data_IF_267485454903
#
_entry.id   IF_267485454903
#
_cell.length_a   1.000
_cell.length_b   1.000
_cell.length_c   1.000
_cell.angle_alpha   90.00
_cell.angle_beta   90.00
_cell.angle_gamma   90.00
#
_symmetry.space_group_name_H-M   'P 1'
#
loop_
_entity.id
_entity.type
_entity.pdbx_description
1 polymer ?
#
# COMPACT_ATOMS: atom_id res chain seq x y z
N UNK A 1 72.74 35.91 -43.79
CA UNK A 1 72.32 35.90 -42.03
C UNK A 1 73.47 35.42 -41.39
N UNK A 2 74.13 35.81 -40.18
CA UNK A 2 74.99 35.11 -39.87
C UNK A 2 74.16 34.13 -38.24
N UNK A 3 73.24 34.64 -38.26
CA UNK A 3 72.71 33.18 -37.66
C UNK A 3 71.03 33.41 -37.82
N UNK A 4 70.68 32.21 -37.56
CA UNK A 4 69.19 31.97 -37.98
C UNK A 4 68.11 33.31 -36.91
N UNK A 5 68.81 33.36 -35.50
CA UNK A 5 67.97 34.36 -35.22
C UNK A 5 68.52 36.10 -35.54
N UNK A 6 69.01 36.21 -36.38
CA UNK A 6 69.03 37.86 -37.31
C UNK A 6 68.87 37.72 -38.41
N UNK A 7 68.11 36.04 -38.86
CA UNK A 7 67.68 36.15 -40.40
C UNK A 7 66.16 36.49 -39.70
N UNK A 8 65.65 35.83 -38.64
CA UNK A 8 64.34 36.10 -37.94
C UNK A 8 64.09 37.82 -37.25
N UNK A 9 64.97 38.11 -36.91
CA UNK A 9 64.65 40.05 -36.39
C UNK A 9 64.72 40.76 -37.86
N UNK A 10 65.23 40.41 -38.87
CA UNK A 10 65.05 40.53 -40.34
C UNK A 10 64.00 40.70 -41.17
N UNK A 11 63.44 39.52 -40.57
CA UNK A 11 62.03 39.27 -41.57
C UNK A 11 60.88 39.71 -40.95
N UNK A 12 60.87 39.21 -39.41
CA UNK A 12 59.54 39.43 -38.76
C UNK A 12 58.69 40.52 -38.64
N UNK A 13 59.81 41.74 -38.72
CA UNK A 13 58.60 43.21 -39.17
C UNK A 13 57.92 43.49 -40.90
N UNK A 14 58.79 42.66 -41.89
CA UNK A 14 58.24 42.47 -43.01
C UNK A 14 57.19 41.56 -43.25
N UNK A 15 57.10 41.13 -42.34
CA UNK A 15 55.67 40.17 -42.60
C UNK A 15 54.74 40.70 -41.51
N UNK A 16 54.78 41.91 -40.38
CA UNK A 16 54.03 42.09 -39.73
C UNK A 16 53.47 41.08 -38.59
N UNK A 17 55.19 40.79 -37.74
CA UNK A 17 54.84 39.47 -36.54
C UNK A 17 56.03 40.22 -36.00
N UNK A 18 55.76 39.65 -34.70
CA UNK A 18 57.47 40.10 -33.65
C UNK A 18 58.33 38.87 -34.01
N UNK A 19 59.45 39.24 -34.20
CA UNK A 19 60.59 38.08 -34.15
C UNK A 19 60.26 36.83 -33.20
N UNK A 20 59.40 37.08 -31.87
CA UNK A 20 59.67 35.75 -30.90
C UNK A 20 58.41 34.61 -31.90
N UNK A 21 57.20 35.89 -32.61
CA UNK A 21 56.31 34.85 -32.79
C UNK A 21 56.93 34.03 -33.99
N UNK A 22 57.50 34.51 -34.64
CA UNK A 22 58.49 33.80 -36.11
C UNK A 22 59.39 32.99 -35.77
N UNK A 23 59.89 33.18 -34.61
CA UNK A 23 60.92 32.02 -33.66
C UNK A 23 60.37 30.99 -33.56
N UNK A 24 58.34 31.09 -32.74
CA UNK A 24 57.93 30.06 -32.51
C UNK A 24 57.08 29.56 -33.56
N UNK A 25 57.29 29.87 -34.98
CA UNK A 25 56.39 29.80 -35.94
C UNK A 25 57.90 28.42 -36.54
N UNK A 26 58.75 29.05 -36.73
CA UNK A 26 59.88 28.58 -37.33
C UNK A 26 60.23 27.30 -36.85
N UNK A 27 60.45 27.36 -35.32
CA UNK A 27 61.07 25.76 -34.27
C UNK A 27 59.78 24.76 -34.30
N UNK A 28 58.46 25.57 -34.87
CA UNK A 28 57.07 24.75 -35.23
C UNK A 28 57.26 23.90 -36.24
N UNK A 29 58.10 24.64 -37.27
CA UNK A 29 58.03 23.92 -38.50
C UNK A 29 58.72 22.93 -38.69
N UNK A 30 60.28 23.34 -38.05
CA UNK A 30 61.40 22.24 -38.00
C UNK A 30 60.98 20.99 -37.05
N UNK A 31 60.14 21.27 -35.88
CA UNK A 31 59.10 19.91 -35.40
C UNK A 31 58.79 19.27 -36.12
N UNK A 32 57.70 19.65 -37.34
CA UNK A 32 56.81 18.83 -38.02
C UNK A 32 57.54 18.85 -39.54
N UNK A 33 59.14 18.85 -39.58
CA UNK A 33 59.76 18.48 -40.90
C UNK A 33 60.73 17.34 -40.21
N UNK A 34 60.79 17.17 -39.08
CA UNK A 34 61.46 16.09 -38.15
C UNK A 34 63.37 16.44 -37.89
N UNK A 35 63.46 18.06 -38.04
CA UNK A 35 64.25 18.44 -37.42
C UNK A 35 64.80 19.38 -36.13
N UNK A 36 63.31 19.24 -35.47
CA UNK A 36 63.08 19.99 -33.95
C UNK A 36 63.84 19.56 -32.55
N UNK A 37 64.00 20.16 -31.23
CA UNK A 37 64.33 19.80 -30.66
C UNK A 37 63.58 18.92 -29.64
N UNK A 38 62.79 17.89 -30.49
CA UNK A 38 62.21 16.92 -29.61
C UNK A 38 60.56 16.88 -29.25
N UNK A 39 60.20 18.43 -29.29
CA UNK A 39 59.17 18.37 -28.89
C UNK A 39 57.81 18.03 -29.99
N UNK A 40 56.52 18.35 -29.78
CA UNK A 40 55.47 17.85 -30.08
C UNK A 40 55.06 18.26 -31.94
N UNK A 41 54.92 17.54 -32.93
CA UNK A 41 54.38 18.26 -34.15
C UNK A 41 53.24 18.88 -34.25
N UNK A 42 52.81 19.76 -34.69
CA UNK A 42 51.65 20.22 -35.16
C UNK A 42 50.84 19.39 -34.88
N UNK A 43 50.61 18.13 -36.00
CA UNK A 43 49.99 16.82 -36.00
C UNK A 43 49.36 15.94 -34.81
N UNK A 44 50.48 16.11 -33.76
CA UNK A 44 50.78 15.51 -32.35
C UNK A 44 49.81 16.13 -31.36
N UNK A 45 49.92 17.70 -31.18
CA UNK A 45 49.32 18.41 -30.67
C UNK A 45 47.92 18.62 -30.67
N UNK A 46 47.24 18.54 -31.88
CA UNK A 46 46.39 18.36 -32.85
C UNK A 46 45.42 16.81 -31.84
N UNK A 47 46.27 16.11 -32.36
CA UNK A 47 45.37 14.80 -31.75
C UNK A 47 45.58 14.51 -30.31
N UNK A 48 46.67 14.88 -29.51
CA UNK A 48 46.50 15.28 -28.13
C UNK A 48 45.10 15.84 -27.83
N UNK A 49 45.06 17.49 -28.33
CA UNK A 49 43.92 18.14 -27.67
C UNK A 49 42.45 17.48 -28.01
N UNK A 50 42.44 16.58 -28.91
CA UNK A 50 41.06 15.78 -29.76
C UNK A 50 41.50 14.49 -28.55
N UNK A 51 42.45 13.73 -28.16
CA UNK A 51 42.39 12.60 -26.95
C UNK A 51 41.79 13.31 -25.25
N UNK A 52 42.13 14.13 -25.65
CA UNK A 52 41.92 15.25 -24.30
C UNK A 52 40.48 15.65 -23.94
N UNK A 53 39.58 15.78 -25.32
CA UNK A 53 38.22 15.90 -25.21
C UNK A 53 37.69 14.88 -25.04
N UNK A 54 38.26 14.03 -26.21
CA UNK A 54 37.52 12.69 -25.79
C UNK A 54 37.31 11.72 -24.33
N UNK A 55 38.32 11.67 -23.70
CA UNK A 55 39.23 11.05 -22.45
C UNK A 55 37.64 12.63 -21.44
N UNK A 56 37.60 13.81 -21.70
CA UNK A 56 36.56 14.40 -20.89
C UNK A 56 35.52 13.48 -20.96
N UNK A 57 35.14 13.46 -22.30
CA UNK A 57 33.41 13.31 -22.77
C UNK A 57 33.04 11.67 -22.41
N UNK A 58 34.06 10.65 -22.57
CA UNK A 58 33.82 9.28 -21.67
C UNK A 58 34.11 9.41 -20.17
N UNK A 59 35.01 9.89 -19.36
CA UNK A 59 34.56 10.53 -17.73
C UNK A 59 33.46 10.59 -17.78
N UNK A 60 32.90 11.91 -18.39
CA UNK A 60 31.71 12.53 -18.11
C UNK A 60 30.01 11.07 -17.97
N UNK A 61 30.33 10.41 -19.62
CA UNK A 61 29.25 9.29 -19.88
C UNK A 61 29.45 8.44 -18.53
N UNK A 62 30.72 7.87 -18.35
CA UNK A 62 31.19 7.02 -17.26
C UNK A 62 30.76 7.14 -16.30
N UNK A 63 30.71 9.14 -15.71
CA UNK A 63 30.07 9.03 -14.03
C UNK A 63 28.49 9.18 -14.47
N UNK A 64 27.90 9.52 -15.77
CA UNK A 64 26.21 9.61 -15.43
C UNK A 64 25.70 7.71 -15.28
N UNK A 65 26.45 6.92 -16.20
CA UNK A 65 26.09 5.49 -16.73
C UNK A 65 25.94 4.83 -14.63
N UNK A 66 27.36 5.36 -14.15
CA UNK A 66 27.34 5.00 -12.73
C UNK A 66 26.47 5.25 -11.85
N UNK A 67 25.84 6.54 -11.87
CA UNK A 67 25.39 7.22 -10.69
C UNK A 67 23.53 6.52 -11.58
N UNK A 68 23.14 6.31 -12.55
CA UNK A 68 22.04 5.54 -13.36
C UNK A 68 22.28 4.19 -12.71
N UNK A 69 23.23 3.44 -12.72
CA UNK A 69 23.57 2.33 -12.52
C UNK A 69 22.87 2.08 -11.09
N UNK A 70 23.84 2.93 -10.23
CA UNK A 70 23.74 2.94 -8.75
C UNK A 70 22.22 3.22 -8.16
N UNK A 71 21.40 4.07 -9.21
CA UNK A 71 19.92 4.37 -9.16
C UNK A 71 18.54 3.28 -9.03
N UNK A 72 19.23 2.36 -10.15
CA UNK A 72 18.07 1.08 -10.81
C UNK A 72 18.32 -0.16 -10.06
N UNK A 73 19.31 -0.12 -9.28
CA UNK A 73 19.70 -1.28 -8.98
C UNK A 73 19.40 -2.57 -9.90
N UNK A 74 19.98 -3.42 -9.05
CA UNK A 74 20.60 -4.70 -9.06
C UNK A 74 19.50 -6.11 -10.05
N UNK A 75 18.31 -5.47 -10.25
CA UNK A 75 17.12 -5.70 -11.32
C UNK A 75 16.96 -5.38 -12.91
N UNK A 76 18.38 -4.55 -13.23
CA UNK A 76 18.12 -4.46 -14.48
C UNK A 76 17.28 -4.29 -15.87
N UNK A 77 15.86 -3.94 -14.62
CA UNK A 77 14.91 -3.40 -15.66
C UNK A 77 15.26 -1.70 -15.16
N UNK A 78 14.78 -1.15 -16.20
CA UNK A 78 14.57 0.62 -16.55
C UNK A 78 13.58 1.06 -15.51
N UNK A 79 13.62 1.85 -14.99
CA UNK A 79 12.43 2.44 -14.35
C UNK A 79 11.45 3.50 -15.07
N UNK A 80 10.54 3.53 -14.69
CA UNK A 80 9.35 4.47 -15.38
C UNK A 80 9.91 5.80 -15.27
N UNK A 81 9.74 6.70 -16.33
CA UNK A 81 10.70 8.31 -16.62
C UNK A 81 10.10 8.74 -15.45
N UNK A 82 9.11 8.67 -14.74
CA UNK A 82 8.02 9.71 -13.42
C UNK A 82 9.68 9.22 -12.27
N UNK A 83 9.74 7.99 -12.23
CA UNK A 83 10.53 7.76 -10.84
C UNK A 83 11.91 7.98 -10.85
N UNK A 84 12.61 8.09 -12.18
CA UNK A 84 14.00 8.46 -12.82
C UNK A 84 14.13 10.26 -12.76
N UNK A 85 12.73 11.05 -12.22
CA UNK A 85 13.38 12.40 -13.04
C UNK A 85 14.10 13.20 -11.52
N UNK A 86 14.38 12.90 -10.42
CA UNK A 86 14.78 12.66 -9.22
C UNK A 86 16.29 12.82 -9.51
N UNK A 87 16.99 11.65 -10.09
CA UNK A 87 17.85 11.43 -10.95
C UNK A 87 18.58 12.13 -11.82
N UNK A 88 17.65 12.57 -13.40
CA UNK A 88 17.09 13.30 -14.02
C UNK A 88 17.93 14.69 -14.13
N UNK A 89 17.33 15.16 -12.54
CA UNK A 89 17.15 16.77 -11.93
C UNK A 89 18.64 16.76 -11.18
N UNK A 90 19.13 15.89 -10.63
CA UNK A 90 20.55 15.80 -10.21
C UNK A 90 21.80 16.01 -11.19
N UNK A 91 21.66 15.34 -12.22
CA UNK A 91 22.23 15.02 -13.59
C UNK A 91 22.42 16.30 -14.04
N UNK A 92 21.55 16.67 -14.58
CA UNK A 92 21.10 18.03 -15.17
C UNK A 92 21.98 19.01 -15.01
N UNK A 93 21.88 19.58 -13.49
CA UNK A 93 22.66 20.44 -12.77
C UNK A 93 24.36 20.21 -13.14
N UNK A 94 24.89 18.82 -13.09
CA UNK A 94 26.51 18.63 -13.07
C UNK A 94 26.92 18.38 -14.55
N UNK A 95 25.84 18.00 -15.29
CA UNK A 95 26.18 17.76 -16.97
C UNK A 95 25.30 18.86 -17.82
N UNK A 96 24.58 19.33 -17.28
CA UNK A 96 23.10 20.07 -18.42
C UNK A 96 22.15 18.29 -19.20
N UNK A 97 21.51 19.02 -19.70
CA UNK A 97 20.39 18.26 -20.44
C UNK A 97 20.83 17.01 -21.06
N UNK A 98 21.69 18.08 -22.22
CA UNK A 98 21.45 16.93 -23.35
C UNK A 98 22.98 15.93 -23.41
N UNK A 99 23.75 15.68 -22.84
CA UNK A 99 24.59 14.59 -22.80
C UNK A 99 23.79 13.62 -21.56
N UNK A 100 23.28 13.88 -20.53
CA UNK A 100 22.65 13.17 -19.56
C UNK A 100 21.00 12.34 -20.22
N UNK A 101 20.50 13.20 -21.45
CA UNK A 101 19.99 12.48 -22.17
C UNK A 101 20.20 11.66 -23.28
N UNK A 102 20.69 11.76 -23.83
CA UNK A 102 22.03 11.49 -24.66
C UNK A 102 22.66 9.66 -24.19
N UNK A 103 23.38 9.66 -22.87
CA UNK A 103 23.76 8.68 -22.19
C UNK A 103 22.68 7.54 -21.89
N UNK A 104 21.78 8.21 -21.51
CA UNK A 104 20.29 7.31 -20.76
C UNK A 104 19.82 7.21 -21.55
N UNK A 105 19.69 7.38 -23.14
CA UNK A 105 18.89 7.19 -24.14
C UNK A 105 16.86 7.69 -23.86
N UNK A 106 17.22 8.82 -23.63
CA UNK A 106 16.22 9.49 -23.12
C UNK A 106 15.87 11.12 -24.49
N UNK A 107 14.96 10.87 -24.84
CA UNK A 107 14.72 12.37 -26.15
C UNK A 107 14.52 13.48 -24.94
N UNK A 108 15.51 14.34 -25.19
CA UNK A 108 15.49 15.81 -24.51
C UNK A 108 13.72 16.36 -24.64
N UNK A 109 12.96 16.27 -25.28
CA UNK A 109 11.37 16.59 -25.18
C UNK A 109 10.96 16.16 -24.67
N UNK A 110 11.18 14.76 -24.28
CA UNK A 110 10.67 14.11 -23.09
C UNK A 110 10.87 14.50 -21.98
N UNK A 111 12.19 14.51 -21.80
CA UNK A 111 12.53 15.19 -20.17
C UNK A 111 11.86 16.22 -19.76
N UNK A 112 12.03 17.22 -20.89
CA UNK A 112 10.90 18.53 -20.46
C UNK A 112 9.50 18.98 -20.54
N UNK A 113 8.71 17.63 -21.56
CA UNK A 113 7.95 17.70 -21.08
C UNK A 113 7.16 17.29 -19.72
N UNK A 114 8.02 16.20 -19.40
CA UNK A 114 7.78 15.52 -17.83
C UNK A 114 7.90 16.88 -16.81
N UNK A 115 8.66 17.66 -17.12
CA UNK A 115 8.86 18.86 -16.49
C UNK A 115 7.99 19.91 -16.21
N UNK A 116 7.25 20.26 -17.66
CA UNK A 116 6.30 20.80 -17.78
C UNK A 116 4.89 20.18 -16.97
N UNK A 117 4.67 18.97 -17.24
CA UNK A 117 3.48 18.33 -16.40
C UNK A 117 3.97 18.37 -14.86
N UNK A 118 5.49 18.24 -14.18
CA UNK A 118 5.04 18.33 -12.27
C UNK A 118 5.07 19.86 -12.19
N UNK A 119 5.40 20.83 -12.82
CA UNK A 119 5.72 22.67 -12.62
C UNK A 119 3.79 22.83 -13.10
N UNK A 120 3.25 22.68 -13.90
CA UNK A 120 1.96 22.79 -14.74
C UNK A 120 0.78 21.39 -14.52
N UNK A 121 0.56 21.79 -13.32
CA UNK A 121 -0.40 20.36 -13.20
C UNK A 121 -1.57 20.57 -13.94
N UNK A 122 -2.61 22.07 -14.19
CA UNK A 122 -3.09 22.68 -14.93
C UNK A 122 -3.53 21.96 -16.43
N UNK A 123 -2.27 21.95 -16.98
CA UNK A 123 -1.72 21.53 -18.28
C UNK A 123 -1.89 20.24 -18.57
N UNK A 124 -1.60 19.17 -17.93
CA UNK A 124 -2.09 17.72 -18.12
C UNK A 124 -3.11 17.47 -18.56
N UNK A 125 -3.16 16.43 -19.62
CA UNK A 125 -4.20 15.51 -20.11
C UNK A 125 -5.43 15.15 -19.50
N UNK A 126 -6.90 15.53 -20.15
CA UNK A 126 -7.69 15.63 -19.00
C UNK A 126 -8.07 14.43 -18.47
N UNK A 127 -7.33 13.31 -19.01
CA UNK A 127 -7.47 11.66 -18.34
C UNK A 127 -6.42 11.62 -17.16
N UNK A 128 -5.52 12.20 -17.32
CA UNK A 128 -4.67 12.60 -16.06
C UNK A 128 -4.80 13.39 -14.93
N UNK A 129 -5.37 14.51 -15.38
CA UNK A 129 -6.19 15.33 -13.98
C UNK A 129 -7.24 14.56 -13.23
N UNK A 130 -8.04 13.66 -14.18
CA UNK A 130 -9.25 13.01 -13.61
C UNK A 130 -8.71 11.82 -12.95
N UNK A 131 -7.54 11.12 -13.32
CA UNK A 131 -6.98 10.36 -12.65
C UNK A 131 -6.49 10.79 -11.27
N UNK A 132 -5.67 12.25 -11.42
CA UNK A 132 -5.55 13.01 -9.90
C UNK A 132 -6.62 12.98 -9.05
N UNK A 133 -7.34 13.43 -9.70
CA UNK A 133 -8.74 13.42 -8.97
C UNK A 133 -9.69 12.19 -7.88
N UNK A 134 -9.60 11.40 -9.28
CA UNK A 134 -9.65 10.17 -8.95
C UNK A 134 -9.03 9.35 -7.56
N UNK A 135 -7.64 9.68 -7.25
CA UNK A 135 -6.79 8.85 -6.30
C UNK A 135 -6.80 9.58 -5.20
N UNK A 136 -7.30 11.03 -4.76
CA UNK A 136 -7.80 11.47 -4.05
C UNK A 136 -9.09 10.80 -3.29
N UNK A 137 -10.36 10.59 -4.16
CA UNK A 137 -11.08 9.93 -4.15
C UNK A 137 -11.19 8.50 -3.34
N UNK A 138 -10.29 7.63 -3.82
CA UNK A 138 -9.79 6.47 -3.52
C UNK A 138 -9.17 6.17 -2.02
N UNK A 139 -8.33 7.48 -2.39
CA UNK A 139 -7.60 7.73 -0.97
C UNK A 139 -8.44 7.52 0.70
N UNK A 140 -9.69 8.66 0.39
CA UNK A 140 -10.63 9.20 1.24
C UNK A 140 -11.31 7.76 1.96
N UNK A 141 -11.92 7.28 0.21
CA UNK A 141 -12.98 6.14 0.69
C UNK A 141 -11.65 4.47 1.42
N UNK A 142 -10.14 4.92 1.25
CA UNK A 142 -9.65 3.96 1.84
C UNK A 142 -9.48 4.12 3.36
N UNK A 143 -9.30 5.24 3.82
CA UNK A 143 -8.95 5.46 5.06
C UNK A 143 -10.40 5.91 5.70
N UNK A 144 -12.01 6.26 5.26
CA UNK A 144 -12.90 6.42 6.09
C UNK A 144 -13.18 4.81 6.31
N UNK A 145 -13.02 3.87 5.89
CA UNK A 145 -13.17 2.40 5.62
C UNK A 145 -11.98 1.74 6.96
N UNK A 146 -11.15 2.26 7.00
CA UNK A 146 -10.29 2.11 8.43
C UNK A 146 -9.16 1.02 7.40
N UNK A 147 -8.87 1.63 5.92
CA UNK A 147 -7.95 1.48 5.42
C UNK A 147 -7.91 -0.44 5.11
N UNK A 148 -8.94 -0.66 5.64
CA UNK A 148 -9.36 -2.54 5.13
C UNK A 148 -9.72 -2.95 3.84
N UNK A 149 -10.36 -1.85 2.77
CA UNK A 149 -10.96 -2.27 1.91
C UNK A 149 -9.65 -3.10 0.70
N UNK A 150 -10.58 -3.85 0.20
CA UNK A 150 -9.73 -3.73 -1.66
C UNK A 150 -10.19 -3.51 -2.11
N UNK A 151 -9.64 -3.13 -4.05
CA UNK A 151 -10.16 -2.87 -5.21
C UNK A 151 -11.76 -3.30 -5.45
N UNK A 152 -12.55 -4.02 -4.57
CA UNK A 152 -13.93 -4.58 -4.94
C UNK A 152 -14.70 -3.68 -4.02
N UNK A 153 -14.34 -3.39 -2.86
CA UNK A 153 -15.18 -2.68 -2.01
C UNK A 153 -14.93 -1.10 -2.20
N UNK A 154 -13.79 -0.70 -2.53
CA UNK A 154 -13.37 0.90 -2.98
C UNK A 154 -14.18 0.80 -3.86
N UNK A 155 -13.88 0.18 -5.45
CA UNK A 155 -14.56 0.27 -6.18
C UNK A 155 -16.47 0.66 -6.28
N UNK A 156 -17.09 -0.30 -5.52
CA UNK A 156 -18.64 -0.76 -4.89
C UNK A 156 -18.94 0.89 -4.16
N UNK A 157 -17.94 1.20 -3.39
CA UNK A 157 -18.49 2.54 -2.50
C UNK A 157 -18.25 3.76 -3.18
N UNK A 158 -17.20 3.91 -4.05
CA UNK A 158 -17.25 4.82 -5.02
C UNK A 158 -18.52 4.94 -6.05
N UNK A 159 -18.64 4.07 -6.54
CA UNK A 159 -20.44 3.76 -7.15
C UNK A 159 -21.43 4.22 -6.63
N UNK A 160 -21.89 3.74 -5.06
CA UNK A 160 -22.63 4.45 -3.78
C UNK A 160 -22.72 5.82 -4.03
N UNK A 161 -22.17 6.07 -4.04
CA UNK A 161 -21.41 7.79 -3.95
C UNK A 161 -21.38 8.44 -5.32
N UNK A 162 -21.87 7.92 -6.44
CA UNK A 162 -22.69 8.40 -7.53
C UNK A 162 -20.78 8.37 -8.66
N UNK A 163 -20.12 8.05 -7.87
CA UNK A 163 -18.72 8.19 -8.93
C UNK A 163 -18.87 7.23 -9.80
N UNK A 164 -19.02 6.73 -10.65
CA UNK A 164 -19.20 6.01 -12.12
C UNK A 164 -17.16 6.12 -12.50
N UNK A 165 -16.72 4.92 -11.99
CA UNK A 165 -15.24 4.26 -12.65
C UNK A 165 -15.30 2.86 -13.15
N UNK A 166 -14.56 2.54 -13.81
CA UNK A 166 -13.98 0.83 -14.30
C UNK A 166 -13.60 0.66 -13.07
N UNK A 167 -13.32 -1.19 -12.83
CA UNK A 167 -12.92 -1.48 -11.76
C UNK A 167 -11.66 -1.59 -12.13
N UNK A 168 -10.59 -1.87 -13.11
CA UNK A 168 -9.92 -1.53 -13.75
C UNK A 168 -8.99 -0.52 -13.44
N UNK A 169 -9.82 0.67 -13.63
CA UNK A 169 -9.16 2.02 -13.57
C UNK A 169 -8.91 2.11 -11.53
N UNK A 170 -9.80 1.81 -10.71
CA UNK A 170 -9.31 1.86 -9.36
C UNK A 170 -8.42 0.71 -9.10
N UNK A 171 -8.34 -0.58 -9.81
CA UNK A 171 -7.17 -1.35 -9.58
C UNK A 171 -5.91 -1.13 -9.17
N UNK A 172 -5.53 0.11 -11.10
CA UNK A 172 -4.18 0.30 -11.36
C UNK A 172 -3.99 1.61 -10.48
N UNK A 173 -4.94 2.25 -9.94
CA UNK A 173 -4.47 3.59 -9.41
C UNK A 173 -4.46 2.78 -7.55
N UNK A 174 -4.96 2.28 -7.32
CA UNK A 174 -4.46 1.33 -5.93
C UNK A 174 -3.27 1.03 -5.98
N UNK A 175 -3.00 0.40 -7.05
CA UNK A 175 -1.50 -0.22 -6.75
C UNK A 175 -0.71 0.89 -7.25
N UNK A 176 -0.49 1.71 -7.80
CA UNK A 176 0.06 2.73 -8.39
C UNK A 176 0.83 3.53 -6.89
N UNK A 177 -0.50 3.75 -5.89
CA UNK A 177 -0.68 4.17 -4.64
C UNK A 177 0.07 3.11 -3.72
N UNK A 178 0.60 2.32 -3.68
CA UNK A 178 0.73 1.08 -2.74
C UNK A 178 -0.36 0.87 -1.91
N UNK A 179 -2.06 0.91 -2.37
CA UNK A 179 -3.12 0.54 -1.68
C UNK A 179 -3.16 -1.35 -1.68
N UNK A 180 -3.64 -1.93 -0.17
CA UNK A 180 -4.02 -3.21 -0.33
C UNK A 180 -5.20 -3.25 0.47
N UNK A 181 -6.34 -4.05 0.39
CA UNK A 181 -6.93 -4.60 1.25
C UNK A 181 -6.09 -5.63 2.21
N UNK A 182 -7.37 -5.20 3.31
CA UNK A 182 -6.80 -6.25 5.04
C UNK A 182 -7.05 -7.93 4.17
N UNK A 183 -6.70 -9.08 4.16
CA UNK A 183 -6.38 -10.42 3.86
C UNK A 183 -6.68 -11.45 5.62
N UNK A 184 -7.59 -12.24 5.55
CA UNK A 184 -7.38 -13.10 6.23
C UNK A 184 -6.27 -14.01 6.19
N UNK A 185 -5.95 -14.29 7.59
CA UNK A 185 -4.21 -15.17 7.66
C UNK A 185 -4.83 -16.86 7.38
N UNK A 186 -3.92 -17.77 7.58
CA UNK A 186 -4.34 -18.53 7.30
C UNK A 186 -4.74 -19.34 8.80
N UNK A 187 -5.91 -20.06 8.62
CA UNK A 187 -6.95 -20.65 10.00
C UNK A 187 -5.71 -21.86 10.84
N UNK A 188 -5.17 -21.39 12.17
CA UNK A 188 -4.73 -21.96 13.25
C UNK A 188 -6.24 -22.70 14.00
N UNK A 189 -6.00 -23.97 13.81
CA UNK A 189 -6.85 -25.08 14.47
C UNK A 189 -6.51 -24.57 16.03
N UNK A 190 -6.86 -23.92 17.05
CA UNK A 190 -6.83 -23.76 18.76
C UNK A 190 -7.49 -24.73 19.93
N UNK A 191 -8.51 -25.25 19.13
CA UNK A 191 -9.48 -26.11 20.05
C UNK A 191 -9.70 -27.59 20.07
N UNK A 192 -9.22 -28.63 20.77
CA UNK A 192 -9.77 -29.87 21.03
C UNK A 192 -11.00 -29.71 21.68
N UNK A 193 -11.84 -30.67 21.11
CA UNK A 193 -12.98 -30.60 21.71
C UNK A 193 -13.49 -31.86 23.07
N UNK A 194 -14.11 -31.30 23.80
CA UNK A 194 -14.37 -32.69 25.08
C UNK A 194 -16.04 -32.75 24.84
N UNK A 195 -16.33 -33.96 25.41
CA UNK A 195 -17.77 -34.09 25.00
C UNK A 195 -18.48 -33.64 26.30
N UNK A 196 -19.63 -32.84 26.51
CA UNK A 196 -20.63 -32.52 27.33
C UNK A 196 -21.95 -32.52 26.82
N UNK A 197 -22.86 -33.18 28.10
CA UNK A 197 -24.37 -32.75 27.69
C UNK A 197 -24.92 -31.58 27.39
N UNK A 198 -25.35 -31.59 26.25
CA UNK A 198 -25.55 -30.06 25.45
C UNK A 198 -27.45 -30.34 24.89
N UNK A 199 -28.18 -28.79 25.20
CA UNK A 199 -29.19 -29.04 24.22
C UNK A 199 -29.45 -29.77 22.49
N UNK A 200 -30.29 -29.93 22.09
CA UNK A 200 -29.78 -30.27 20.65
C UNK A 200 -29.91 -29.46 19.90
N UNK A 201 -29.41 -29.25 18.43
CA UNK A 201 -29.15 -28.40 17.42
C UNK A 201 -30.48 -28.74 16.61
N UNK A 202 -30.58 -27.34 16.63
CA UNK A 202 -31.80 -27.19 15.79
C UNK A 202 -31.65 -26.25 14.50
N UNK A 203 -30.48 -25.86 14.27
CA UNK A 203 -30.19 -25.06 12.92
C UNK A 203 -30.00 -26.14 12.22
N UNK A 204 -29.02 -27.07 12.80
CA UNK A 204 -28.40 -28.23 11.21
C UNK A 204 -27.62 -27.43 10.40
N UNK A 205 -26.89 -26.81 10.69
CA UNK A 205 -25.85 -26.59 9.82
C UNK A 205 -26.35 -25.00 8.69
N UNK A 206 -27.52 -24.92 8.70
CA UNK A 206 -28.37 -23.89 7.87
C UNK A 206 -28.48 -22.87 8.84
N UNK A 207 -27.34 -22.01 8.70
CA UNK A 207 -27.54 -20.40 8.64
C UNK A 207 -28.08 -19.57 7.78
N UNK A 208 -29.36 -20.25 7.25
CA UNK A 208 -29.85 -18.73 6.82
C UNK A 208 -31.31 -18.53 7.76
N UNK A 209 -31.49 -17.04 7.54
CA UNK A 209 -32.75 -16.52 8.04
C UNK A 209 -33.65 -15.89 7.07
N UNK A 210 -34.84 -16.28 7.17
CA UNK A 210 -36.01 -14.91 6.02
C UNK A 210 -36.10 -14.11 6.58
N UNK A 211 -36.10 -13.35 8.08
CA UNK A 211 -36.40 -11.86 8.45
C UNK A 211 -35.26 -11.88 9.55
N UNK A 212 -35.35 -10.40 9.72
CA UNK A 212 -34.81 -10.36 11.15
C UNK A 212 -35.13 -10.74 12.54
N UNK A 213 -34.02 -11.41 13.69
CA UNK A 213 -34.57 -11.62 14.77
C UNK A 213 -34.95 -13.40 14.60
N UNK A 214 -34.63 -13.68 13.63
CA UNK A 214 -35.05 -15.45 13.83
C UNK A 214 -33.93 -16.45 14.07
N UNK A 215 -32.71 -15.98 13.97
CA UNK A 215 -31.75 -16.95 14.52
C UNK A 215 -31.01 -16.05 14.61
N UNK A 216 -30.43 -15.85 15.88
CA UNK A 216 -28.97 -15.63 16.65
C UNK A 216 -27.42 -16.32 16.56
N UNK A 217 -26.50 -15.86 16.41
CA UNK A 217 -25.53 -16.79 16.62
C UNK A 217 -24.38 -16.04 17.58
N UNK A 218 -23.62 -16.74 18.65
CA UNK A 218 -23.15 -16.32 19.42
C UNK A 218 -21.94 -17.08 19.61
N UNK A 219 -20.70 -16.01 20.07
CA UNK A 219 -19.18 -16.71 19.98
C UNK A 219 -18.37 -15.79 20.41
N UNK A 220 -17.40 -16.54 20.77
CA UNK A 220 -16.38 -15.44 21.59
C UNK A 220 -15.04 -15.49 20.86
N UNK A 221 -14.18 -14.36 21.00
CA UNK A 221 -12.44 -14.65 21.06
C UNK A 221 -11.72 -14.20 21.90
N UNK A 222 -10.40 -14.17 22.03
CA UNK A 222 -9.49 -13.80 22.78
C UNK A 222 -8.85 -12.57 22.24
N UNK A 223 -8.11 -12.14 22.72
CA UNK A 223 -6.64 -10.60 22.05
C UNK A 223 -6.03 -10.76 22.96
N UNK A 224 -4.74 -10.81 22.78
CA UNK A 224 -3.70 -10.52 23.82
C UNK A 224 -3.32 -9.48 23.63
N UNK A 225 -2.76 -8.79 24.65
CA UNK A 225 -2.80 -7.49 25.38
C UNK A 225 -1.28 -7.61 26.04
N UNK A 226 -1.00 -6.33 26.58
CA UNK A 226 0.23 -6.27 27.57
C UNK A 226 0.25 -6.53 28.77
N UNK A 227 -1.20 -6.40 29.32
CA UNK A 227 -1.80 -7.01 30.32
C UNK A 227 -2.40 -8.38 30.72
N UNK A 228 -2.47 -9.26 29.98
CA UNK A 228 -3.00 -10.06 29.89
C UNK A 228 -4.15 -10.61 28.69
N UNK A 229 -4.87 -11.50 28.57
CA UNK A 229 -5.55 -11.86 27.42
C UNK A 229 -6.88 -11.09 28.20
N UNK A 230 -7.70 -10.73 26.83
CA UNK A 230 -9.25 -9.98 26.71
C UNK A 230 -10.47 -10.74 26.39
N UNK A 231 -11.18 -10.93 26.65
CA UNK A 231 -12.03 -11.46 26.01
C UNK A 231 -13.03 -10.81 25.71
N UNK A 232 -13.75 -11.36 23.55
CA UNK A 232 -14.53 -10.28 23.48
C UNK A 232 -16.02 -11.28 22.61
N UNK A 233 -16.80 -10.83 23.24
CA UNK A 233 -18.10 -11.49 22.88
C UNK A 233 -19.00 -10.93 21.55
N UNK A 234 -19.65 -11.75 20.80
CA UNK A 234 -20.30 -10.76 19.72
C UNK A 234 -21.24 -12.11 19.65
N UNK A 235 -22.74 -11.20 19.44
CA UNK A 235 -24.16 -12.20 19.44
C UNK A 235 -24.33 -11.00 17.77
N UNK A 236 -24.87 -11.97 16.94
CA UNK A 236 -25.19 -11.74 15.88
C UNK A 236 -26.44 -12.08 15.22
N UNK A 237 -27.18 -11.56 14.00
CA UNK A 237 -28.54 -11.95 13.79
C UNK A 237 -27.66 -12.12 12.00
N UNK A 238 -28.64 -13.41 12.10
CA UNK A 238 -27.90 -13.81 10.79
C UNK A 238 -28.08 -13.60 9.68
N UNK A 239 -29.59 -12.95 9.51
CA UNK A 239 -30.64 -12.61 7.95
C UNK A 239 -29.45 -11.47 7.93
N UNK A 240 -29.00 -10.77 8.03
CA UNK A 240 -28.17 -9.50 7.96
C UNK A 240 -26.95 -9.32 8.21
N UNK A 241 -26.59 -10.41 9.14
CA UNK A 241 -25.11 -10.57 9.84
C UNK A 241 -24.83 -9.22 10.50
N UNK A 242 -25.79 -8.63 11.06
CA UNK A 242 -25.90 -7.47 11.93
C UNK A 242 -25.38 -7.71 13.56
N UNK A 243 -24.21 -7.31 14.01
CA UNK A 243 -23.70 -7.33 15.68
C UNK A 243 -25.33 -6.53 16.54
N UNK A 244 -25.91 -7.47 17.16
CA UNK A 244 -26.85 -7.10 17.81
C UNK A 244 -26.08 -6.88 19.44
N UNK A 245 -25.23 -7.74 19.69
CA UNK A 245 -24.69 -7.66 21.03
C UNK A 245 -23.05 -7.64 21.21
N UNK A 246 -21.77 -7.31 22.04
CA UNK A 246 -20.76 -7.49 22.10
C UNK A 246 -20.34 -7.07 23.53
N UNK A 247 -19.58 -7.50 23.63
CA UNK A 247 -18.92 -7.04 24.93
C UNK A 247 -17.34 -7.42 25.06
N UNK A 248 -16.81 -6.79 25.62
CA UNK A 248 -14.77 -6.92 26.13
C UNK A 248 -14.89 -7.03 27.45
N UNK A 249 -14.48 -8.34 27.89
CA UNK A 249 -13.89 -8.71 29.35
C UNK A 249 -12.56 -8.90 29.61
N UNK A 250 -12.11 -8.67 30.46
CA UNK A 250 -10.73 -9.20 31.06
C UNK A 250 -10.98 -10.52 31.74
N UNK A 251 -11.72 -11.40 32.35
CA UNK A 251 -12.33 -12.79 32.90
C UNK A 251 -13.24 -13.11 31.62
N UNK A 252 -13.01 -14.59 31.50
CA UNK A 252 -13.88 -15.54 30.72
C UNK A 252 -15.22 -16.23 31.35
N UNK A 253 -15.74 -15.43 32.51
CA UNK A 253 -16.67 -15.64 32.81
C UNK A 253 -17.76 -15.76 32.31
N UNK A 254 -18.64 -16.40 32.86
CA UNK A 254 -20.32 -16.47 31.83
C UNK A 254 -21.16 -14.86 32.00
N UNK A 255 -20.56 -14.27 33.18
CA UNK A 255 -21.25 -12.93 33.37
C UNK A 255 -20.73 -11.38 32.30
N UNK A 256 -19.61 -12.10 30.92
CA UNK A 256 -19.34 -11.04 30.12
C UNK A 256 -20.29 -11.82 28.91
N UNK A 257 -20.49 -13.14 28.67
CA UNK A 257 -21.16 -13.07 27.61
C UNK A 257 -22.97 -12.99 28.02
N UNK A 258 -23.47 -12.97 29.21
CA UNK A 258 -24.60 -12.53 29.49
C UNK A 258 -24.72 -10.96 29.24
N UNK A 259 -23.81 -10.57 29.94
CA UNK A 259 -24.03 -8.46 29.00
C UNK A 259 -23.58 -8.67 27.60
N UNK A 260 -23.33 -9.13 26.90
CA UNK A 260 -23.12 -9.24 25.29
C UNK A 260 -25.04 -9.70 25.47
N UNK A 261 -25.96 -10.36 25.85
CA UNK A 261 -27.06 -10.88 25.66
C UNK A 261 -28.22 -9.73 25.89
N UNK A 262 -27.72 -9.32 27.14
CA UNK A 262 -28.91 -8.38 27.63
C UNK A 262 -28.59 -7.15 27.02
N UNK A 263 -27.23 -6.57 26.28
CA UNK A 263 -27.39 -5.33 25.02
C UNK A 263 -28.46 -6.22 23.74
N UNK A 264 -28.10 -7.23 23.46
CA UNK A 264 -28.86 -7.81 22.24
C UNK A 264 -30.21 -7.62 22.41
N UNK A 265 -30.98 -8.38 23.44
CA UNK A 265 -32.34 -8.30 24.28
C UNK A 265 -32.65 -6.68 24.31
N UNK A 266 -32.06 -5.86 24.90
CA UNK A 266 -32.32 -4.65 25.11
C UNK A 266 -32.88 -3.69 23.83
N UNK A 267 -31.92 -4.09 22.68
CA UNK A 267 -31.97 -3.36 21.48
C UNK A 267 -33.03 -4.04 20.85
N UNK A 268 -33.03 -5.45 20.64
CA UNK A 268 -34.35 -5.94 19.52
C UNK A 268 -35.15 -6.34 19.94
N UNK A 269 -35.05 -6.43 21.64
CA UNK A 269 -36.69 -7.29 21.64
C UNK A 269 -36.69 -8.30 21.10
N UNK A 270 -36.50 -9.30 21.12
CA UNK A 270 -36.81 -10.23 19.82
C UNK A 270 -37.85 -11.14 20.55
N UNK A 271 -38.99 -12.21 20.23
CA UNK A 271 -39.60 -13.06 20.55
C UNK A 271 -39.15 -14.53 19.50
N UNK A 272 -39.33 -15.44 19.91
CA UNK A 272 -39.27 -16.78 19.40
C UNK A 272 -38.03 -16.87 18.89
N UNK A 273 -37.05 -16.36 19.01
CA UNK A 273 -35.71 -16.10 18.46
C UNK A 273 -35.05 -17.55 18.44
N UNK A 274 -34.55 -18.16 17.48
CA UNK A 274 -33.51 -19.21 18.04
C UNK A 274 -31.94 -18.67 17.94
N UNK A 275 -31.27 -19.15 19.69
CA UNK A 275 -30.14 -18.15 19.86
C UNK A 275 -29.30 -19.72 19.71
N UNK A 276 -28.70 -19.32 19.16
CA UNK A 276 -27.38 -20.54 18.71
C UNK A 276 -25.80 -20.09 19.20
N UNK A 277 -25.42 -20.97 19.81
CA UNK A 277 -24.22 -21.12 20.24
C UNK A 277 -23.07 -22.39 20.23
N UNK A 278 -21.94 -22.08 20.38
CA UNK A 278 -20.73 -23.10 20.61
C UNK A 278 -21.44 -23.88 22.21
N UNK A 279 -20.58 -24.97 22.23
CA UNK A 279 -20.32 -26.16 23.51
C UNK A 279 -19.80 -25.19 24.82
N UNK A 280 -19.13 -24.27 24.46
CA UNK A 280 -18.55 -23.35 25.30
C UNK A 280 -19.18 -23.88 26.69
N UNK A 281 -18.38 -24.08 27.84
CA UNK A 281 -19.23 -23.74 29.70
C UNK A 281 -19.68 -22.52 29.68
N UNK A 282 -19.43 -21.34 29.38
CA UNK A 282 -19.95 -20.19 29.49
C UNK A 282 -21.35 -20.12 28.67
N UNK A 283 -21.88 -20.72 27.62
CA UNK A 283 -23.16 -20.88 27.03
C UNK A 283 -23.70 -21.55 27.46
N UNK A 284 -23.45 -22.90 28.27
CA UNK A 284 -24.41 -24.14 28.55
C UNK A 284 -24.30 -23.84 30.11
N UNK A 285 -23.40 -22.61 30.86
CA UNK A 285 -24.24 -23.10 32.02
C UNK A 285 -25.40 -22.12 32.47
N UNK A 286 -26.03 -22.86 33.67
CA UNK A 286 -27.33 -22.62 34.68
C UNK A 286 -27.97 -21.00 34.00
N UNK A 287 -27.40 -20.13 34.41
CA UNK A 287 -27.34 -18.90 34.22
C UNK A 287 -27.69 -18.17 32.96
N UNK A 288 -26.68 -18.61 32.04
CA UNK A 288 -26.97 -18.22 30.81
C UNK A 288 -28.10 -18.70 30.14
N UNK A 289 -28.44 -20.18 30.40
CA UNK A 289 -29.87 -20.56 29.45
C UNK A 289 -30.83 -20.80 30.12
N UNK A 290 -31.01 -20.29 31.79
CA UNK A 290 -32.56 -19.48 32.24
C UNK A 290 -32.42 -18.10 31.80
N UNK A 291 -31.79 -17.20 32.01
CA UNK A 291 -31.82 -15.86 30.48
C UNK A 291 -32.64 -16.15 29.52
N UNK A 292 -31.91 -17.18 29.08
CA UNK A 292 -32.53 -17.53 27.22
C UNK A 292 -33.85 -18.34 27.59
N UNK A 293 -34.68 -18.58 28.43
CA UNK A 293 -35.99 -19.12 28.34
C UNK A 293 -36.55 -18.04 29.18
N UNK A 294 -35.98 -17.30 30.01
CA UNK A 294 -36.85 -15.91 30.72
C UNK A 294 -36.78 -14.94 29.37
N UNK A 295 -36.39 -14.38 28.54
CA UNK A 295 -36.12 -13.92 27.66
C UNK A 295 -37.01 -14.70 26.54
N UNK A 296 -37.52 -15.35 26.73
CA UNK A 296 -38.71 -16.07 25.15
C UNK A 296 -37.54 -16.61 24.02
N UNK A 297 -36.53 -17.09 24.57
CA UNK A 297 -35.27 -17.26 23.26
C UNK A 297 -35.42 -18.87 23.00
N UNK A 298 -34.99 -19.34 21.99
CA UNK A 298 -34.83 -20.69 21.79
C UNK A 298 -33.33 -21.30 21.87
N UNK A 299 -33.33 -21.91 22.70
CA UNK A 299 -31.64 -22.23 23.01
C UNK A 299 -30.99 -23.30 21.68
N UNK A 300 -30.07 -23.31 21.20
CA UNK A 300 -29.91 -24.16 20.27
C UNK A 300 -28.09 -24.32 20.68
N UNK A 301 -27.71 -25.43 20.40
CA UNK A 301 -26.03 -25.71 20.71
C UNK A 301 -25.70 -26.70 19.19
N UNK A 302 -24.39 -26.29 18.80
CA UNK A 302 -24.05 -26.80 17.86
C UNK A 302 -23.74 -28.55 18.31
N UNK A 303 -23.25 -29.50 17.81
CA UNK A 303 -22.42 -31.06 17.90
C UNK A 303 -21.42 -30.86 18.57
N UNK A 304 -20.69 -31.43 19.10
CA UNK A 304 -19.80 -31.76 19.75
C UNK A 304 -18.19 -32.05 18.92
N UNK A 305 -17.35 -30.86 18.48
CA UNK A 305 -16.06 -30.91 17.80
C UNK A 305 -16.60 -30.50 16.43
N UNK A 306 -17.46 -30.17 15.86
CA UNK A 306 -17.42 -29.60 14.64
C UNK A 306 -17.50 -28.29 14.39
N UNK A 307 -16.10 -27.52 13.58
CA UNK A 307 -16.09 -26.35 13.51
C UNK A 307 -16.92 -25.35 12.59
N UNK A 308 -17.94 -26.71 11.67
CA UNK A 308 -19.10 -25.96 10.41
C UNK A 308 -20.36 -25.28 11.41
N UNK A 309 -20.12 -25.75 12.75
CA UNK A 309 -21.51 -25.34 13.98
C UNK A 309 -21.90 -24.53 13.64
N UNK A 310 -20.79 -22.87 13.82
CA UNK A 310 -21.01 -22.21 14.06
C UNK A 310 -20.22 -21.12 13.32
N UNK A 311 -20.07 -21.54 11.88
CA UNK A 311 -19.23 -20.90 10.66
C UNK A 311 -19.48 -19.48 10.24
N UNK A 312 -20.55 -18.57 10.77
CA UNK A 312 -20.59 -17.19 10.76
C UNK A 312 -20.36 -16.54 11.72
N UNK A 313 -20.55 -17.04 13.03
CA UNK A 313 -19.46 -16.43 14.40
C UNK A 313 -18.07 -16.25 13.93
N UNK A 314 -17.92 -17.65 13.46
CA UNK A 314 -15.58 -17.62 13.53
C UNK A 314 -15.70 -16.61 12.29
N UNK A 315 -16.70 -16.79 11.42
CA UNK A 315 -16.30 -15.45 10.10
C UNK A 315 -16.44 -14.27 10.52
N UNK A 316 -16.81 -13.86 11.27
CA UNK A 316 -16.86 -12.18 11.36
C UNK A 316 -16.07 -12.08 12.83
N UNK A 317 -15.68 -12.95 13.80
CA UNK A 317 -14.66 -13.40 14.74
C UNK A 317 -13.03 -12.81 13.60
N UNK A 318 -13.14 -13.52 12.87
CA UNK A 318 -12.07 -14.22 11.79
C UNK A 318 -12.08 -12.71 11.09
N UNK A 319 -12.73 -11.94 10.44
CA UNK A 319 -12.77 -10.22 10.01
C UNK A 319 -12.28 -9.18 10.89
N UNK A 320 -13.04 -9.62 12.55
CA UNK A 320 -12.37 -8.85 13.83
C UNK A 320 -11.58 -8.69 13.71
N UNK A 321 -10.53 -9.67 14.27
CA UNK A 321 -9.51 -10.08 14.09
C UNK A 321 -8.68 -9.19 13.09
N UNK A 322 -8.37 -9.94 12.04
CA UNK A 322 -8.11 -9.54 10.27
C UNK A 322 -7.81 -8.03 10.51
N UNK A 323 -8.94 -7.33 10.81
CA UNK A 323 -9.48 -6.17 10.63
C UNK A 323 -9.40 -4.46 11.23
N UNK A 324 -9.02 -5.30 12.78
CA UNK A 324 -8.60 -4.69 14.15
C UNK A 324 -7.23 -5.20 14.73
N UNK A 325 -7.33 -6.72 15.17
CA UNK A 325 -6.87 -7.40 16.20
C UNK A 325 -5.18 -7.50 16.09
N UNK A 326 -4.93 -7.88 14.37
CA UNK A 326 -3.60 -8.22 13.92
C UNK A 326 -2.92 -6.82 13.56
N UNK A 327 -3.62 -5.76 13.71
CA UNK A 327 -3.16 -4.45 12.43
C UNK A 327 -2.23 -4.10 13.51
N UNK A 328 -2.16 -3.85 15.09
CA UNK A 328 -1.34 -3.33 16.23
C UNK A 328 -1.65 -4.21 17.40
N UNK A 329 -0.58 -3.63 18.39
CA UNK A 329 -0.07 -4.79 19.87
C UNK A 329 -1.49 -3.68 20.54
N UNK A 330 -2.17 -4.17 21.70
CA UNK A 330 -2.82 -3.88 22.47
C UNK A 330 -2.08 -3.28 23.99
N UNK A 331 -2.53 -2.19 24.33
CA UNK A 331 -2.21 -1.89 25.80
C UNK A 331 -2.95 -2.50 26.99
N UNK A 332 -3.89 -3.07 27.13
CA UNK A 332 -5.12 -3.37 27.90
C UNK A 332 -6.61 -3.51 27.29
N UNK A 333 -7.27 -3.86 28.66
CA UNK A 333 -9.03 -3.75 28.06
C UNK A 333 -9.58 -2.66 26.79
N UNK A 334 -9.56 -1.29 27.82
CA UNK A 334 -10.49 -0.25 27.61
C UNK A 334 -10.04 0.16 25.94
N UNK A 335 -8.19 0.05 25.65
CA UNK A 335 -7.89 0.34 24.00
C UNK A 335 -8.39 -0.77 22.83
N UNK A 336 -8.63 -2.06 23.58
CA UNK A 336 -9.56 -3.47 22.89
C UNK A 336 -10.89 -2.88 22.92
N UNK A 337 -11.83 -2.39 23.83
CA UNK A 337 -13.11 -1.71 24.27
C UNK A 337 -13.23 -0.76 23.07
N UNK A 338 -12.88 0.08 22.84
CA UNK A 338 -13.05 1.30 22.19
C UNK A 338 -12.65 0.48 20.31
N UNK A 339 -11.38 -0.12 19.99
CA UNK A 339 -11.46 -0.33 19.24
C UNK A 339 -12.80 -1.03 18.41
N UNK A 340 -13.16 -1.99 19.42
CA UNK A 340 -14.43 -2.90 19.24
C UNK A 340 -15.26 -1.90 18.63
N UNK A 341 -15.60 -1.11 20.02
CA UNK A 341 -16.87 -0.19 20.14
C UNK A 341 -17.40 0.52 18.49
N UNK A 342 -16.06 1.24 17.97
CA UNK A 342 -15.57 1.40 16.08
C UNK A 342 -15.91 0.92 15.55
N UNK A 343 -15.23 -0.46 15.49
CA UNK A 343 -15.44 -1.50 14.70
C UNK A 343 -16.81 -1.97 14.72
N UNK A 344 -17.05 -1.97 15.38
CA UNK A 344 -18.85 -2.68 15.09
C UNK A 344 -19.76 -1.82 14.64
N UNK A 345 -19.60 -0.58 15.31
CA UNK A 345 -20.76 0.53 14.80
C UNK A 345 -20.15 0.77 13.15
N UNK A 346 -19.22 0.30 12.62
CA UNK A 346 -18.30 0.96 11.44
C UNK A 346 -19.27 -0.41 10.43
N UNK A 347 -19.15 -1.88 11.24
CA UNK A 347 -19.21 -2.86 10.45
C UNK A 347 -20.73 -3.17 10.23
N UNK A 348 -21.09 -2.70 11.09
CA UNK A 348 -22.80 -2.69 10.63
C UNK A 348 -23.32 -1.20 10.12
N UNK A 349 -23.08 -0.51 10.14
CA UNK A 349 -23.60 0.84 9.82
C UNK A 349 -22.59 1.14 8.53
N UNK A 350 -21.58 0.41 8.08
CA UNK A 350 -20.75 1.10 6.67
C UNK A 350 -20.40 -0.35 5.75
N UNK A 351 -19.56 -0.98 6.46
CA UNK A 351 -18.95 -1.94 5.97
C UNK A 351 -19.56 -2.55 4.68
N UNK A 352 -19.58 -2.86 3.92
CA UNK A 352 -19.78 -3.30 2.87
C UNK A 352 -19.37 -5.31 2.85
N UNK A 353 -20.73 -5.84 2.83
CA UNK A 353 -20.96 -7.26 2.55
C UNK A 353 -21.06 -8.16 1.54
N UNK A 354 -20.28 -8.65 0.59
CA UNK A 354 -20.63 -8.76 -0.50
C UNK A 354 -21.38 -10.11 -0.36
N UNK A 355 -22.33 -10.51 0.82
CA UNK A 355 -23.34 -11.42 0.53
C UNK A 355 -24.47 -10.93 0.54
N UNK A 356 -24.50 -9.37 0.87
CA UNK A 356 -25.82 -8.86 0.98
C UNK A 356 -25.37 -7.83 -0.18
N UNK A 357 -25.23 -7.91 -1.52
CA UNK A 357 -25.08 -7.82 -2.92
C UNK A 357 -23.92 -6.02 -2.51
N UNK A 358 -23.57 -6.28 -1.85
CA UNK A 358 -22.11 -5.00 -1.28
C UNK A 358 -23.10 -3.56 -0.73
N UNK A 359 -23.79 -4.03 -0.02
CA UNK A 359 -24.45 -3.12 1.08
C UNK A 359 -24.14 -3.52 2.89
N UNK A 360 -24.48 -2.46 3.52
CA UNK A 360 -24.44 -2.64 4.91
C UNK A 360 -25.05 -3.28 5.48
N UNK A 361 -25.07 -4.18 6.84
CA UNK A 361 -25.79 -5.30 7.29
C UNK A 361 -27.00 -3.80 7.76
N UNK A 362 -27.09 -2.93 8.35
CA UNK A 362 -27.73 -1.77 8.97
C UNK A 362 -28.81 -1.69 7.99
N UNK A 363 -28.71 -1.90 6.46
CA UNK A 363 -29.72 -1.82 5.23
C UNK A 363 -30.07 -2.41 4.59
N UNK A 364 -30.12 -4.07 5.16
CA UNK A 364 -30.49 -5.14 4.86
C UNK A 364 -32.23 -5.53 5.17
#
# INVERSE_FOLDING_TARGET
YDSQWAAICSIAPKIGCTPETLRVWVRQHERDTGGGDGGLTSAERQRLKELERENRELRRSNDILRQASAYFGEGGVRPPLEKMMPLLDKLREQYGVGPVCSELHIAPSTYYHCQQQRHHPDKRSARAQHDDWLKREIQRVYDENHQVYGVRKVWRQLLREGIRVARCTVARLMAVMGLAGVLRGKKVRTTISRKAVAAGDRVNRQFVAERPDQLWVADFTYVSTWQGFVYVAFIIDVFAGYIVGWRVSSSMETTFVLDALEQALWARRPSGTIHHSDKGSQYVSLAYTERLKEAGLLASTGSTGDSYDNAMAESINGLYKAEVIHRKSWKNRAEVELATLTWVDWYNNRRLLGRLGHTPPAEA
#
